data_IF_785897478241
#
_entry.id   IF_785897478241
#
_cell.length_a   1.000
_cell.length_b   1.000
_cell.length_c   1.000
_cell.angle_alpha   90.00
_cell.angle_beta   90.00
_cell.angle_gamma   90.00
#
_symmetry.space_group_name_H-M   'P 1'
#
loop_
_entity.id
_entity.type
_entity.pdbx_description
1 polymer ?
#
# COMPACT_ATOMS: atom_id res chain seq x y z
N UNK A 1 9.85 1.45 4.52
CA UNK A 1 9.00 1.14 3.93
C UNK A 1 8.00 2.30 3.88
N UNK A 2 6.89 2.52 2.96
CA UNK A 2 6.00 3.40 3.00
C UNK A 2 5.35 3.84 4.64
N UNK A 3 5.68 5.33 4.75
CA UNK A 3 5.28 5.51 6.45
C UNK A 3 4.02 7.28 6.04
N UNK A 4 3.06 6.50 6.04
CA UNK A 4 2.45 8.27 5.54
C UNK A 4 1.61 9.22 6.84
N UNK A 5 1.87 8.16 7.80
CA UNK A 5 1.13 8.62 8.99
C UNK A 5 2.10 9.33 10.33
N UNK A 6 2.96 9.63 9.98
CA UNK A 6 3.92 9.99 11.19
C UNK A 6 4.42 11.57 10.43
N UNK A 7 3.98 12.31 9.34
CA UNK A 7 4.16 13.71 8.90
C UNK A 7 3.38 14.86 9.60
N UNK A 8 3.48 15.83 9.37
CA UNK A 8 2.62 17.16 10.03
C UNK A 8 1.89 17.71 8.35
N UNK A 9 0.41 17.50 8.87
CA UNK A 9 -0.51 18.37 7.79
C UNK A 9 -0.01 19.51 7.06
N UNK A 10 0.02 19.56 5.96
CA UNK A 10 0.54 20.70 5.06
C UNK A 10 -0.78 21.60 4.08
N UNK A 11 -0.85 22.71 4.56
CA UNK A 11 -2.21 23.35 4.02
C UNK A 11 -1.53 23.21 2.14
N UNK A 12 -2.86 22.95 1.58
CA UNK A 12 -2.68 23.03 -0.47
C UNK A 12 -3.88 23.30 -0.72
N UNK A 13 -3.86 23.86 -1.52
CA UNK A 13 -4.96 24.85 -2.50
C UNK A 13 -5.52 23.94 -3.86
N UNK A 14 -6.34 23.32 -3.80
CA UNK A 14 -6.90 22.02 -4.60
C UNK A 14 -8.34 22.56 -5.34
N UNK A 15 -8.17 22.47 -6.61
CA UNK A 15 -9.10 23.27 -7.40
C UNK A 15 -10.39 21.45 -7.96
N UNK A 16 -12.00 21.75 -6.92
CA UNK A 16 -12.37 20.64 -7.42
C UNK A 16 -13.63 20.84 -8.26
N UNK A 17 -14.38 20.20 -8.85
CA UNK A 17 -15.43 20.39 -8.93
C UNK A 17 -16.54 21.38 -8.25
N UNK A 18 -17.37 22.44 -8.44
CA UNK A 18 -18.15 23.14 -7.80
C UNK A 18 -19.31 22.49 -7.31
N UNK A 19 -20.12 21.53 -8.50
CA UNK A 19 -21.39 20.94 -8.12
C UNK A 19 -21.16 19.73 -6.74
N UNK A 20 -19.87 19.05 -6.76
CA UNK A 20 -19.31 18.01 -5.95
C UNK A 20 -19.20 18.65 -4.69
N UNK A 21 -18.51 19.78 -4.79
CA UNK A 21 -18.15 20.73 -3.36
C UNK A 21 -19.51 21.25 -2.38
N UNK A 22 -20.56 21.41 -3.45
CA UNK A 22 -21.75 21.69 -3.28
C UNK A 22 -22.63 20.47 -1.72
N UNK A 23 -22.74 19.79 -3.08
CA UNK A 23 -23.22 18.49 -2.80
C UNK A 23 -22.57 18.11 -1.78
N UNK A 24 -21.17 18.08 -1.40
CA UNK A 24 -20.63 17.58 0.12
C UNK A 24 -21.03 18.12 0.92
N UNK A 25 -20.60 19.30 0.84
CA UNK A 25 -20.90 20.58 2.09
C UNK A 25 -22.65 20.40 2.68
N UNK A 26 -23.33 19.69 1.44
CA UNK A 26 -25.07 19.88 1.64
C UNK A 26 -24.90 18.87 2.59
N UNK A 27 -24.15 17.73 2.54
CA UNK A 27 -24.56 16.60 3.21
C UNK A 27 -23.63 17.05 4.64
N UNK A 28 -23.08 17.72 4.87
CA UNK A 28 -22.09 18.07 6.31
C UNK A 28 -21.16 17.07 6.15
N UNK A 29 -20.25 16.59 4.52
CA UNK A 29 -18.86 16.14 4.83
C UNK A 29 -17.85 16.80 5.30
N UNK A 30 -16.61 16.17 5.55
CA UNK A 30 -15.89 16.73 6.22
C UNK A 30 -15.18 16.61 4.61
N UNK A 31 -14.98 17.44 3.90
CA UNK A 31 -13.68 17.71 2.70
C UNK A 31 -12.27 17.37 2.64
N UNK A 32 -12.05 17.82 3.83
CA UNK A 32 -10.14 17.92 4.19
C UNK A 32 -10.26 16.72 4.58
N UNK A 33 -10.71 16.19 5.47
CA UNK A 33 -10.50 14.80 6.36
C UNK A 33 -10.31 13.65 4.64
N UNK A 34 -12.16 13.84 4.16
CA UNK A 34 -12.20 12.48 2.82
C UNK A 34 -11.09 12.71 1.89
N UNK A 35 -10.44 13.65 1.39
CA UNK A 35 -9.77 14.33 0.35
C UNK A 35 -8.59 13.59 0.64
N UNK A 36 -7.80 13.99 2.22
CA UNK A 36 -6.89 13.35 2.83
C UNK A 36 -7.03 11.88 2.70
N UNK A 37 -7.42 11.13 3.18
CA UNK A 37 -7.87 9.63 3.04
C UNK A 37 -7.78 8.80 2.03
N UNK A 38 -8.39 9.98 0.75
CA UNK A 38 -8.14 9.40 -0.61
C UNK A 38 -7.53 9.33 -1.40
N UNK A 39 -6.55 10.27 -0.95
CA UNK A 39 -5.57 10.69 -1.46
C UNK A 39 -4.30 9.72 -1.02
N UNK A 40 -4.37 9.24 0.49
CA UNK A 40 -3.44 8.52 1.29
C UNK A 40 -3.24 7.04 0.48
N UNK A 41 -4.83 7.06 0.50
CA UNK A 41 -5.04 4.92 -0.59
C UNK A 41 -4.54 5.29 -1.50
N UNK A 42 -4.58 6.30 -2.57
CA UNK A 42 -4.15 5.86 -4.05
C UNK A 42 -3.00 6.35 -4.21
N UNK A 43 -2.32 6.96 -3.52
CA UNK A 43 -0.47 6.92 -2.66
C UNK A 43 -0.09 5.89 -2.72
N UNK A 44 -0.99 5.36 -1.34
CA UNK A 44 -0.34 3.86 -1.30
C UNK A 44 -0.03 2.58 -2.40
N UNK A 45 -1.26 2.93 -2.95
CA UNK A 45 -1.51 1.98 -4.02
C UNK A 45 -0.22 2.40 -5.22
N UNK A 46 -0.16 3.29 -5.79
CA UNK A 46 1.06 3.57 -6.59
C UNK A 46 2.20 3.14 -6.62
N UNK A 47 2.65 3.41 -5.04
CA UNK A 47 3.47 3.26 -4.43
C UNK A 47 4.03 1.52 -4.28
N UNK A 48 3.07 0.94 -4.34
CA UNK A 48 3.62 -0.66 -4.23
C UNK A 48 2.88 -1.54 -5.18
N UNK A 49 2.45 -0.75 -6.29
CA UNK A 49 2.44 -0.96 -8.03
C UNK A 49 3.36 -0.73 -8.22
N UNK A 50 4.36 0.09 -8.14
CA UNK A 50 5.74 0.68 -9.05
C UNK A 50 6.54 -0.10 -7.94
N UNK A 51 6.70 -0.65 -6.35
CA UNK A 51 7.76 -1.34 -5.69
C UNK A 51 6.94 -2.94 -6.55
N UNK A 52 6.36 -3.40 -6.67
CA UNK A 52 6.02 -4.36 -7.01
C UNK A 52 7.07 -4.53 -8.78
N UNK A 53 6.80 -3.97 -9.53
CA UNK A 53 7.40 -4.03 -11.11
C UNK A 53 9.05 -3.67 -10.64
N UNK A 54 9.09 -2.88 -9.80
CA UNK A 54 10.88 -2.74 -9.72
C UNK A 54 11.45 -3.68 -9.16
N UNK A 55 10.56 -4.64 -8.33
CA UNK A 55 11.33 -5.86 -7.41
C UNK A 55 10.77 -6.93 -8.04
N UNK A 56 9.92 -7.13 -9.62
CA UNK A 56 9.44 -8.04 -10.06
C UNK A 56 11.08 -9.19 -10.34
N UNK A 57 12.01 -8.95 -10.68
CA UNK A 57 12.99 -9.81 -11.03
C UNK A 57 13.46 -10.21 -9.68
N UNK A 58 13.74 -9.71 -8.90
CA UNK A 58 14.49 -9.95 -7.48
C UNK A 58 13.33 -11.45 -6.55
N UNK A 59 12.19 -11.23 -7.01
CA UNK A 59 11.19 -11.91 -6.53
C UNK A 59 11.09 -12.63 -7.21
N UNK A 60 11.56 -13.07 -8.63
CA UNK A 60 11.56 -13.90 -9.57
C UNK A 60 12.97 -14.82 -8.87
N UNK A 61 13.90 -14.23 -8.74
CA UNK A 61 15.07 -14.97 -8.78
C UNK A 61 15.22 -15.64 -7.43
N UNK A 62 14.17 -14.80 -6.43
CA UNK A 62 14.45 -15.82 -5.49
C UNK A 62 13.44 -16.84 -4.99
N UNK A 63 12.38 -17.04 -5.95
CA UNK A 63 11.37 -18.03 -6.29
C UNK A 63 12.10 -18.96 -6.86
N UNK A 64 12.68 -19.03 -7.58
CA UNK A 64 13.57 -19.91 -8.46
C UNK A 64 14.64 -20.63 -7.35
N UNK A 65 15.35 -19.99 -6.44
CA UNK A 65 16.26 -20.07 -5.43
C UNK A 65 15.01 -20.82 -4.61
N UNK A 66 13.93 -20.84 -3.93
CA UNK A 66 13.55 -21.68 -3.02
C UNK A 66 12.77 -22.97 -3.91
N UNK A 67 12.50 -22.90 -5.57
CA UNK A 67 12.20 -24.22 -5.98
C UNK A 67 12.97 -25.33 -6.56
N UNK A 68 14.38 -24.44 -6.23
CA UNK A 68 15.39 -25.48 -6.33
C UNK A 68 16.80 -25.88 -5.20
N UNK A 69 16.02 -25.30 -4.17
CA UNK A 69 16.74 -25.51 -2.73
C UNK A 69 15.88 -25.66 -1.53
N UNK A 70 14.62 -25.60 -1.83
CA UNK A 70 13.43 -25.34 -0.90
C UNK A 70 13.77 -24.44 0.44
N UNK A 71 12.98 -24.00 1.16
CA UNK A 71 13.09 -23.04 2.27
C UNK A 71 14.91 -22.94 3.21
N UNK A 72 15.02 -22.42 3.16
CA UNK A 72 16.84 -22.65 3.97
C UNK A 72 16.34 -22.92 5.28
N UNK A 73 15.50 -22.46 5.92
CA UNK A 73 15.18 -22.50 7.52
C UNK A 73 13.65 -23.68 7.74
N UNK A 74 13.64 -24.25 6.49
CA UNK A 74 12.72 -25.20 6.80
C UNK A 74 12.79 -26.48 7.71
N UNK A 75 14.33 -26.83 8.09
CA UNK A 75 14.92 -27.45 8.66
C UNK A 75 14.57 -27.28 10.36
N UNK A 76 14.40 -26.04 10.44
CA UNK A 76 14.16 -25.56 12.05
C UNK A 76 12.33 -25.51 12.40
N UNK A 77 12.16 -25.46 11.44
CA UNK A 77 10.59 -25.01 11.52
C UNK A 77 9.65 -26.02 12.66
N UNK A 78 9.20 -25.15 13.46
CA UNK A 78 8.36 -26.42 14.62
C UNK A 78 7.01 -26.49 14.89
N UNK A 79 6.15 -25.46 13.63
CA UNK A 79 4.76 -25.40 13.53
C UNK A 79 4.81 -25.75 11.87
N UNK A 80 3.32 -26.75 11.44
CA UNK A 80 2.87 -27.26 10.40
C UNK A 80 4.19 -27.65 9.39
N UNK A 81 4.36 -28.64 10.25
CA UNK A 81 5.10 -29.82 9.60
C UNK A 81 4.02 -30.85 8.83
N UNK A 82 4.63 -31.40 7.66
CA UNK A 82 3.76 -32.11 7.10
C UNK A 82 4.06 -33.62 7.92
N UNK A 83 2.81 -33.79 8.20
CA UNK A 83 2.73 -35.55 8.83
C UNK A 83 2.92 -36.62 7.86
N UNK A 84 3.83 -37.43 8.81
CA UNK A 84 3.88 -38.64 7.75
C UNK A 84 3.42 -39.64 7.62
#
# INVERSE_FOLDING_TARGET
MLRLDDAPKRATNLTLNSRVLDAAKELGMNISATVDELLAAEVKRRYWERWNQDNQGAIEDYNARIEREGLPLARYRSFAREAD
#
